data_IF_444541360575
#
_entry.id   IF_444541360575
#
_cell.length_a   1.000
_cell.length_b   1.000
_cell.length_c   1.000
_cell.angle_alpha   90.00
_cell.angle_beta   90.00
_cell.angle_gamma   90.00
#
_symmetry.space_group_name_H-M   'P 1'
#
loop_
_entity.id
_entity.type
_entity.pdbx_description
1 polymer ?
#
# COMPACT_ATOMS: atom_id res chain seq x y z
N UNK A 1 21.96 21.34 3.05
CA UNK A 1 20.89 20.94 4.21
C UNK A 1 19.61 20.09 2.98
N UNK A 2 20.24 18.83 2.47
CA UNK A 2 19.07 17.76 1.92
C UNK A 2 18.07 17.40 2.77
N UNK A 3 17.25 17.77 2.59
CA UNK A 3 16.19 17.01 3.54
C UNK A 3 15.72 15.86 2.66
N UNK A 4 15.84 14.55 3.62
CA UNK A 4 16.33 13.04 3.26
C UNK A 4 14.47 12.73 3.24
N UNK A 5 14.05 12.80 2.06
CA UNK A 5 12.26 12.49 1.45
C UNK A 5 12.36 11.18 2.07
N UNK A 6 11.72 10.86 3.62
CA UNK A 6 11.36 9.78 4.23
C UNK A 6 10.92 8.69 3.21
N UNK A 7 11.61 7.36 2.90
CA UNK A 7 10.64 6.90 1.69
C UNK A 7 9.52 6.30 2.15
N UNK A 8 8.48 6.52 1.31
CA UNK A 8 7.00 5.91 1.84
C UNK A 8 6.47 4.73 1.49
N UNK A 9 6.09 3.96 1.81
CA UNK A 9 5.89 2.40 0.90
C UNK A 9 4.28 2.76 0.85
N UNK A 10 3.92 2.76 -0.58
CA UNK A 10 2.26 2.39 -0.73
C UNK A 10 2.18 0.87 -1.73
N UNK A 11 1.79 0.03 -0.82
CA UNK A 11 1.27 -1.15 -1.59
C UNK A 11 0.29 -1.03 -2.20
N UNK A 12 -0.12 -1.48 -3.33
CA UNK A 12 -1.54 -1.93 -4.21
C UNK A 12 -1.63 -2.77 -5.06
N UNK A 13 -2.40 -3.82 -4.63
CA UNK A 13 -2.69 -5.24 -5.24
C UNK A 13 -2.92 -5.23 -6.73
N UNK A 14 -1.96 -5.37 -7.80
CA UNK A 14 -2.18 -5.42 -9.31
C UNK A 14 -0.47 -4.67 -9.50
N UNK A 15 0.20 -4.00 -8.84
CA UNK A 15 1.46 -3.92 -9.36
C UNK A 15 2.41 -3.90 -7.62
N UNK A 16 3.04 -4.93 -8.16
CA UNK A 16 4.88 -4.93 -7.05
C UNK A 16 5.37 -3.57 -6.98
N UNK A 17 4.56 -3.20 -5.56
CA UNK A 17 5.59 -2.11 -5.15
C UNK A 17 6.78 -2.56 -4.21
N UNK A 18 7.64 -2.12 -4.78
CA UNK A 18 9.18 -2.76 -4.41
C UNK A 18 9.16 -2.77 -2.88
N UNK A 19 9.33 -4.31 -2.16
CA UNK A 19 9.98 -4.62 -1.41
C UNK A 19 11.35 -4.22 -0.80
N UNK A 20 11.90 -4.24 -2.28
CA UNK A 20 13.18 -4.05 -2.54
C UNK A 20 14.35 -3.03 -1.81
N UNK A 21 14.44 -3.33 -0.23
CA UNK A 21 14.97 -2.16 0.42
C UNK A 21 14.17 -2.13 1.91
N UNK A 22 13.45 -2.84 2.26
CA UNK A 22 12.76 -3.18 3.56
C UNK A 22 13.91 -4.31 4.27
N UNK A 23 15.08 -4.45 5.13
CA UNK A 23 15.67 -4.77 5.85
C UNK A 23 14.75 -5.50 6.74
N UNK A 24 15.05 -7.38 7.36
CA UNK A 24 13.89 -7.75 7.79
C UNK A 24 13.87 -7.50 9.76
N UNK A 25 14.44 -6.30 9.76
CA UNK A 25 14.18 -5.76 11.20
C UNK A 25 14.12 -4.00 11.23
N UNK A 26 13.57 -3.81 10.48
CA UNK A 26 13.39 -1.68 10.34
C UNK A 26 12.09 -1.10 9.70
N UNK A 27 11.56 -1.89 10.00
CA UNK A 27 9.59 -1.33 9.69
C UNK A 27 9.07 -0.65 10.74
N UNK A 28 9.93 -0.04 11.91
CA UNK A 28 9.44 0.74 13.31
C UNK A 28 8.90 2.19 12.71
N UNK A 29 9.45 2.80 11.94
CA UNK A 29 9.33 4.15 11.88
C UNK A 29 8.92 4.54 10.24
N UNK A 30 8.62 4.22 9.06
CA UNK A 30 8.30 4.88 7.62
C UNK A 30 6.35 3.98 8.10
N UNK A 31 5.92 5.25 7.61
CA UNK A 31 4.13 5.40 7.24
C UNK A 31 4.09 4.82 6.43
N UNK A 32 3.41 3.58 6.26
CA UNK A 32 3.23 2.72 5.00
C UNK A 32 1.16 2.97 5.11
N UNK A 33 1.07 2.60 3.33
CA UNK A 33 -0.68 2.73 3.11
C UNK A 33 -0.41 1.56 2.11
N UNK A 34 -1.62 0.72 2.47
CA UNK A 34 -2.25 -0.54 1.09
C UNK A 34 -3.78 -0.65 0.83
N UNK A 35 -3.81 -1.00 0.11
CA UNK A 35 -5.24 -1.14 -0.57
C UNK A 35 -5.23 -2.69 -1.26
N UNK A 36 -6.60 -3.17 -0.48
CA UNK A 36 -6.89 -4.34 -0.68
C UNK A 36 -8.41 -4.34 -1.68
N UNK A 37 -8.45 -5.39 -2.69
CA UNK A 37 -9.51 -5.39 -3.37
C UNK A 37 -10.49 -6.42 -2.73
N UNK A 38 -11.01 -6.47 -2.43
CA UNK A 38 -12.67 -6.92 -1.60
C UNK A 38 -13.18 -8.00 -2.35
N UNK A 39 -13.24 -8.21 -3.84
CA UNK A 39 -14.11 -9.07 -4.84
C UNK A 39 -12.22 -9.65 -5.41
N UNK A 40 -11.04 -9.71 -5.10
CA UNK A 40 -10.18 -10.55 -5.37
C UNK A 40 -10.57 -11.66 -5.60
N UNK A 41 -10.32 -12.25 -6.62
CA UNK A 41 -10.19 -14.03 -6.72
C UNK A 41 -8.86 -14.73 -7.32
N UNK A 42 -7.84 -13.86 -7.24
CA UNK A 42 -6.26 -14.58 -7.23
C UNK A 42 -5.73 -14.22 -5.97
N UNK A 43 -5.79 -13.18 -5.05
CA UNK A 43 -5.47 -13.14 -3.42
C UNK A 43 -6.56 -12.84 -2.60
N UNK A 44 -6.71 -14.19 -1.77
CA UNK A 44 -7.79 -13.75 -0.80
C UNK A 44 -8.09 -12.40 0.23
N UNK A 45 -8.96 -11.68 -0.26
CA UNK A 45 -8.34 -10.32 0.55
C UNK A 45 -8.11 -10.29 1.85
N UNK A 46 -8.56 -11.59 2.87
CA UNK A 46 -8.28 -12.30 3.98
C UNK A 46 -6.93 -12.57 4.44
N UNK A 47 -5.85 -12.49 3.55
CA UNK A 47 -4.69 -12.96 3.32
C UNK A 47 -4.58 -11.40 3.41
N UNK A 48 -4.59 -10.34 2.32
CA UNK A 48 -3.70 -9.36 2.24
C UNK A 48 -4.03 -8.53 4.07
N UNK A 49 -5.37 -8.53 4.71
CA UNK A 49 -6.20 -7.83 5.28
C UNK A 49 -4.46 -8.43 6.63
N UNK A 50 -4.40 -9.57 6.90
CA UNK A 50 -3.47 -10.42 7.73
C UNK A 50 -1.82 -9.76 7.61
N UNK A 51 -1.33 -9.64 6.06
CA UNK A 51 -0.30 -9.38 5.63
C UNK A 51 -0.38 -8.19 6.22
N UNK A 52 -1.00 -6.83 6.10
CA UNK A 52 -1.27 -5.71 6.23
C UNK A 52 -1.18 -5.05 7.62
N UNK A 53 -2.12 -5.90 8.50
CA UNK A 53 -2.42 -5.26 9.92
C UNK A 53 -0.94 -6.08 10.55
N UNK A 54 -0.33 -7.04 10.19
CA UNK A 54 0.88 -7.30 10.70
C UNK A 54 2.02 -6.28 10.27
N UNK A 55 1.92 -5.54 9.10
CA UNK A 55 3.10 -4.82 8.64
C UNK A 55 2.44 -3.28 9.72
N UNK A 56 1.44 -2.86 10.05
CA UNK A 56 1.23 -1.88 10.59
C UNK A 56 1.04 -0.74 9.78
N UNK A 57 0.10 -1.33 8.43
CA UNK A 57 -0.30 -0.44 7.43
C UNK A 57 -1.03 0.35 7.61
N UNK A 58 -1.61 1.57 6.49
CA UNK A 58 -2.84 1.87 7.10
C UNK A 58 -3.49 0.78 5.50
N UNK A 59 -4.87 0.57 6.30
CA UNK A 59 -6.10 -0.03 5.30
C UNK A 59 -6.81 0.81 4.36
N UNK A 60 -6.92 0.60 3.06
CA UNK A 60 -7.46 1.04 2.17
C UNK A 60 -8.44 -0.18 1.50
N UNK A 61 -9.60 -0.29 1.95
CA UNK A 61 -10.59 -1.17 0.77
C UNK A 61 -11.14 -0.68 -0.62
N UNK A 62 -10.77 -1.70 -1.36
CA UNK A 62 -12.05 -1.07 -2.52
C UNK A 62 -12.45 -2.27 -3.02
N UNK A 63 -14.06 -2.08 -3.76
CA UNK A 63 -14.45 -2.72 -3.95
C UNK A 63 -14.27 -2.93 -5.40
N UNK A 64 -13.24 -3.85 -5.60
CA UNK A 64 -12.69 -4.66 -6.89
C UNK A 64 -11.72 -6.00 -6.95
N UNK A 65 -11.86 -5.99 -8.70
CA UNK A 65 -11.15 -7.54 -8.99
C UNK A 65 -9.40 -7.33 -8.50
N UNK A 66 -8.69 -8.30 -8.78
CA UNK A 66 -7.38 -8.25 -8.52
C UNK A 66 -6.85 -6.97 -9.26
N UNK A 67 -6.85 -6.58 -10.45
CA UNK A 67 -6.30 -5.30 -11.02
C UNK A 67 -6.81 -4.30 -10.64
N UNK A 68 -7.01 -3.42 -9.53
CA UNK A 68 -7.48 -2.46 -8.95
C UNK A 68 -7.11 -1.19 -9.47
N UNK A 69 -5.69 -1.22 -9.96
CA UNK A 69 -4.92 -0.06 -10.50
C UNK A 69 -5.75 0.35 -12.23
N UNK A 70 -6.43 -1.21 -12.38
CA UNK A 70 -6.92 -1.12 -13.72
C UNK A 70 -8.24 -0.75 -13.89
N UNK A 71 -9.08 -1.29 -12.74
CA UNK A 71 -10.30 -1.07 -12.25
C UNK A 71 -10.72 0.54 -11.98
N UNK A 72 -9.90 0.99 -11.24
CA UNK A 72 -10.22 1.88 -10.50
C UNK A 72 -8.74 3.14 -10.76
N UNK A 73 -8.22 3.16 -11.44
CA UNK A 73 -6.85 4.06 -11.68
C UNK A 73 -6.92 5.29 -10.60
N UNK A 74 -8.53 6.00 -10.87
CA UNK A 74 -8.18 7.22 -9.44
C UNK A 74 -8.21 6.95 -8.42
N UNK A 75 -8.95 5.89 -8.04
CA UNK A 75 -8.93 5.77 -6.26
C UNK A 75 -7.71 5.20 -5.61
N UNK A 76 -6.49 4.77 -6.61
CA UNK A 76 -5.05 4.28 -6.65
C UNK A 76 -4.16 5.49 -6.59
N UNK A 77 -4.74 6.91 -7.46
CA UNK A 77 -4.09 8.03 -7.44
C UNK A 77 -4.36 8.77 -6.42
N UNK A 78 -5.58 8.90 -5.98
CA UNK A 78 -5.77 9.42 -4.19
C UNK A 78 -4.86 9.17 -3.42
N UNK A 79 -5.25 7.48 -3.46
CA UNK A 79 -4.10 7.08 -2.41
C UNK A 79 -2.87 7.50 -1.97
N UNK A 80 -2.27 7.85 -3.26
CA UNK A 80 -0.64 7.79 -3.41
C UNK A 80 -1.15 9.34 -3.17
N UNK A 81 -1.54 10.48 -3.58
CA UNK A 81 -1.50 11.50 -2.90
C UNK A 81 -1.52 11.73 -1.03
N UNK A 82 -3.03 10.78 -1.06
CA UNK A 82 -3.11 10.81 0.64
C UNK A 82 -1.99 10.81 1.55
N UNK A 83 -1.31 9.42 1.03
CA UNK A 83 0.01 8.85 1.18
C UNK A 83 1.16 9.87 1.18
N UNK A 84 1.38 10.56 0.35
CA UNK A 84 1.99 12.08 0.08
C UNK A 84 1.62 13.11 0.86
N UNK A 85 0.45 13.39 1.04
CA UNK A 85 0.05 14.61 1.85
C UNK A 85 0.27 14.72 3.65
N UNK A 86 0.34 12.97 3.80
CA UNK A 86 0.05 12.77 5.24
C UNK A 86 2.14 12.59 5.38
N UNK A 87 2.85 12.75 5.03
CA UNK A 87 4.56 12.75 4.94
C UNK A 87 5.10 13.86 4.54
N UNK A 88 4.24 14.72 3.91
CA UNK A 88 4.73 16.07 3.35
C UNK A 88 5.01 17.19 5.18
#
# INVERSE_FOLDING_TARGET
MTQATTPTVVLVHGAFADIQGVPRGGVETKPAWSLVSTSDHTITPDVERFGYKRAGMTMVEVDSSHLVMLAHPKRVTDLMREAVRAIS
#
